data_IF_777245822841
#
_entry.id   IF_777245822841
#
_cell.length_a   1.000
_cell.length_b   1.000
_cell.length_c   1.000
_cell.angle_alpha   90.00
_cell.angle_beta   90.00
_cell.angle_gamma   90.00
#
_symmetry.space_group_name_H-M   'P 1'
#
loop_
_entity.id
_entity.type
_entity.pdbx_description
1 polymer ?
#
# COMPACT_ATOMS: atom_id res chain seq x y z
N UNK A 1 -1.99 -19.35 -11.64
CA UNK A 1 -0.82 -19.34 -13.14
C UNK A 1 0.44 -19.13 -12.68
N UNK A 2 1.39 -19.94 -13.43
CA UNK A 2 2.77 -20.20 -12.96
C UNK A 2 2.96 -18.39 -13.44
N UNK A 3 3.61 -18.30 -12.13
CA UNK A 3 4.46 -16.89 -11.71
C UNK A 3 3.85 -15.89 -10.70
N UNK A 4 2.71 -16.28 -10.91
CA UNK A 4 1.46 -15.76 -10.00
C UNK A 4 1.92 -15.98 -8.39
N UNK A 5 2.05 -14.61 -7.70
CA UNK A 5 2.68 -14.37 -6.45
C UNK A 5 1.23 -14.92 -5.40
N UNK A 6 -0.02 -14.82 -5.89
CA UNK A 6 -1.10 -15.02 -5.06
C UNK A 6 -1.21 -16.85 -4.47
N UNK A 7 -1.26 -16.66 -2.80
CA UNK A 7 -1.71 -17.70 -2.37
C UNK A 7 -1.43 -17.34 -0.69
N UNK A 8 -1.89 -18.69 -0.49
CA UNK A 8 -1.48 -18.29 1.57
C UNK A 8 0.21 -19.13 1.84
N UNK A 9 0.86 -18.55 2.41
CA UNK A 9 2.07 -18.80 2.51
C UNK A 9 2.47 -19.70 4.14
N UNK A 10 2.55 -20.60 5.05
CA UNK A 10 2.76 -20.86 5.57
C UNK A 10 4.76 -20.13 6.50
N UNK A 11 4.91 -19.46 6.92
CA UNK A 11 6.36 -19.49 7.21
C UNK A 11 6.96 -20.26 8.38
N UNK A 12 8.47 -20.38 8.22
CA UNK A 12 9.14 -20.84 9.15
C UNK A 12 8.84 -20.90 10.53
N UNK A 13 8.54 -19.50 10.88
CA UNK A 13 7.87 -19.41 12.10
C UNK A 13 6.81 -19.96 12.30
N UNK A 14 5.47 -20.25 11.62
CA UNK A 14 4.55 -20.81 11.47
C UNK A 14 3.34 -19.81 10.94
N UNK A 15 3.77 -17.92 11.01
CA UNK A 15 3.04 -17.37 10.48
C UNK A 15 2.47 -17.30 9.24
N UNK A 16 1.58 -17.09 9.09
CA UNK A 16 0.51 -16.92 7.71
C UNK A 16 0.85 -15.61 6.64
N UNK A 17 1.09 -15.67 6.05
CA UNK A 17 0.68 -14.41 5.33
C UNK A 17 0.18 -14.67 3.49
N UNK A 18 -0.20 -13.51 3.18
CA UNK A 18 -0.69 -13.59 1.68
C UNK A 18 0.61 -13.41 0.92
N UNK A 19 0.93 -14.09 0.23
CA UNK A 19 1.52 -13.44 -1.25
C UNK A 19 2.85 -14.25 -1.05
N UNK A 20 3.24 -15.39 -2.49
CA UNK A 20 4.21 -16.32 -2.43
C UNK A 20 5.40 -16.17 -2.45
N UNK A 21 5.32 -14.34 -3.24
CA UNK A 21 7.07 -13.96 -3.47
C UNK A 21 7.37 -12.51 -2.36
N UNK A 22 6.23 -12.37 -1.34
CA UNK A 22 6.31 -11.11 -0.62
C UNK A 22 4.74 -10.16 -1.14
N UNK A 23 4.74 -9.33 -0.67
CA UNK A 23 3.72 -8.23 -1.03
C UNK A 23 4.15 -6.56 -1.08
N UNK A 24 3.57 -5.98 -1.37
CA UNK A 24 3.90 -4.85 -2.11
C UNK A 24 2.59 -3.94 -1.96
N UNK A 25 3.32 -2.76 -1.43
CA UNK A 25 1.85 -1.40 -1.82
C UNK A 25 2.47 -0.06 -2.04
N UNK A 26 1.38 0.77 -2.61
CA UNK A 26 1.65 1.92 -2.90
C UNK A 26 1.20 3.11 -2.14
N UNK A 27 1.75 3.98 -1.61
CA UNK A 27 1.25 4.67 -0.79
C UNK A 27 1.47 6.47 -1.65
N UNK A 28 0.71 6.89 -1.77
CA UNK A 28 0.66 8.33 -2.65
C UNK A 28 0.54 9.42 -1.54
N UNK A 29 1.61 10.20 -1.68
CA UNK A 29 1.10 11.56 -1.14
C UNK A 29 1.13 12.90 -2.21
N UNK A 30 0.29 13.53 -1.55
CA UNK A 30 -0.18 14.95 -2.66
C UNK A 30 0.30 15.91 -1.39
N UNK A 31 1.23 16.72 -2.01
CA UNK A 31 1.81 18.15 -1.05
C UNK A 31 1.32 19.00 -1.56
N UNK A 32 0.36 19.87 -0.71
CA UNK A 32 -0.43 21.26 -1.32
C UNK A 32 -0.30 22.22 -0.15
N UNK A 33 0.57 23.24 -0.46
CA UNK A 33 0.52 24.52 0.28
C UNK A 33 0.95 24.27 1.84
N UNK A 34 1.45 23.23 1.98
CA UNK A 34 2.56 22.86 2.83
C UNK A 34 1.55 21.40 3.96
N UNK A 35 0.39 21.33 3.27
CA UNK A 35 -0.42 20.12 3.72
C UNK A 35 -0.01 19.07 3.00
N UNK A 36 0.21 17.74 3.68
CA UNK A 36 0.74 16.46 3.04
C UNK A 36 -0.75 15.31 3.32
N UNK A 37 -1.42 14.86 2.08
CA UNK A 37 -2.48 13.89 2.13
C UNK A 37 -1.87 12.83 1.68
N UNK A 38 -2.38 11.71 1.97
CA UNK A 38 -2.25 10.74 2.05
C UNK A 38 -3.53 9.61 1.27
N UNK A 39 -3.25 9.19 0.12
CA UNK A 39 -4.24 7.79 -0.60
C UNK A 39 -4.09 6.47 0.21
N UNK A 40 -4.99 6.35 1.14
CA UNK A 40 -5.57 5.23 1.54
C UNK A 40 -7.38 4.33 1.27
N UNK A 41 -6.92 3.08 1.63
CA UNK A 41 -8.09 2.48 0.47
C UNK A 41 -8.79 1.94 1.83
N UNK A 42 -9.81 1.86 2.23
CA UNK A 42 -10.52 1.14 3.33
C UNK A 42 -11.03 -0.49 2.88
N UNK A 43 -10.61 -1.17 3.56
CA UNK A 43 -10.47 -2.70 3.02
C UNK A 43 -11.69 -2.89 3.26
N UNK A 44 -12.50 -3.98 2.58
CA UNK A 44 -13.97 -4.04 2.24
C UNK A 44 -14.12 -4.73 3.76
N UNK A 45 -15.50 -5.15 4.08
CA UNK A 45 -16.28 -5.73 4.81
C UNK A 45 -15.70 -7.07 5.37
N UNK A 46 -15.87 -7.55 4.07
CA UNK A 46 -16.03 -9.06 3.69
C UNK A 46 -13.93 -9.62 3.64
N UNK A 47 -12.94 -9.00 3.29
CA UNK A 47 -11.98 -9.38 3.21
C UNK A 47 -11.35 -9.74 4.37
N UNK A 48 -10.54 -10.98 3.98
CA UNK A 48 -9.76 -11.37 5.74
C UNK A 48 -8.53 -10.59 5.52
N UNK A 49 -8.82 -10.02 7.32
CA UNK A 49 -7.62 -9.34 7.89
C UNK A 49 -8.15 -7.63 7.61
N UNK A 50 -7.84 -7.03 8.83
CA UNK A 50 -8.19 -5.71 8.57
C UNK A 50 -9.75 -5.11 7.57
N UNK A 51 -10.75 -5.81 7.89
CA UNK A 51 -11.90 -5.40 7.11
C UNK A 51 -12.25 -4.16 7.41
N UNK A 52 -12.81 -3.06 6.74
CA UNK A 52 -13.40 -2.28 7.45
C UNK A 52 -12.00 -0.78 7.83
N UNK A 53 -10.94 -1.55 8.00
CA UNK A 53 -9.45 -0.37 7.82
C UNK A 53 -9.33 0.42 6.87
N UNK A 54 -8.59 1.11 7.35
CA UNK A 54 -7.60 1.95 5.93
C UNK A 54 -6.28 1.06 5.89
N UNK A 55 -5.91 1.44 5.04
CA UNK A 55 -4.39 0.71 4.57
C UNK A 55 -3.65 1.53 3.11
N UNK A 56 -3.12 1.15 3.21
CA UNK A 56 -2.20 1.63 1.55
C UNK A 56 -2.66 0.17 0.45
N UNK A 57 -3.03 0.64 -0.72
CA UNK A 57 -3.68 -0.50 -1.46
C UNK A 57 -1.88 -0.97 -2.30
N UNK A 58 -2.48 -2.51 -1.90
CA UNK A 58 -1.21 -3.14 -2.86
C UNK A 58 -1.37 -4.50 -2.71
N UNK A 59 -0.77 -5.78 -2.73
CA UNK A 59 -1.02 -7.23 -3.07
C UNK A 59 0.46 -7.76 -3.34
N UNK A 60 0.11 -9.21 -3.56
CA UNK A 60 1.09 -9.95 -3.75
C UNK A 60 2.50 -9.82 -5.00
N UNK A 61 3.54 -10.02 -4.83
CA UNK A 61 4.64 -9.45 -5.68
C UNK A 61 4.56 -11.17 -6.48
N UNK A 62 4.52 -10.68 -7.78
CA UNK A 62 4.03 -11.89 -8.62
C UNK A 62 6.06 -11.96 -9.35
N UNK A 63 6.11 -13.52 -9.43
CA UNK A 63 7.49 -13.63 -9.75
C UNK A 63 8.49 -13.24 -10.29
N UNK A 64 8.15 -12.35 -11.36
CA UNK A 64 9.52 -11.53 -11.87
C UNK A 64 9.35 -10.36 -11.74
N UNK A 65 8.48 -9.64 -11.01
CA UNK A 65 8.04 -8.26 -10.39
C UNK A 65 9.17 -8.08 -9.26
N UNK A 66 9.72 -6.88 -9.22
CA UNK A 66 10.48 -6.21 -8.06
C UNK A 66 8.92 -5.44 -7.56
N UNK A 67 9.10 -5.24 -6.24
CA UNK A 67 8.11 -4.32 -5.16
C UNK A 67 7.50 -3.27 -6.05
N UNK A 68 8.21 -2.27 -6.96
CA UNK A 68 7.56 -1.36 -7.56
C UNK A 68 6.69 -1.63 -8.34
N UNK A 69 7.17 -2.17 -9.31
CA UNK A 69 6.24 -3.07 -10.15
C UNK A 69 4.93 -3.18 -9.86
N UNK A 70 5.30 -4.26 -8.92
CA UNK A 70 4.23 -5.07 -7.97
C UNK A 70 3.00 -3.73 -7.53
N UNK A 71 3.79 -2.54 -6.68
CA UNK A 71 2.91 -1.89 -6.33
C UNK A 71 2.25 -1.10 -7.19
N UNK A 72 2.96 -1.13 -8.43
CA UNK A 72 2.17 -0.21 -9.48
C UNK A 72 0.57 -1.19 -10.21
N UNK A 73 1.01 -2.13 -10.50
CA UNK A 73 0.62 -3.18 -10.91
C UNK A 73 -0.92 -3.47 -10.12
N UNK A 74 -0.49 -3.63 -8.59
CA UNK A 74 -2.00 -3.87 -7.55
C UNK A 74 -2.58 -2.34 -7.23
N UNK A 75 -1.91 -1.10 -7.82
CA UNK A 75 -2.48 0.23 -7.34
C UNK A 75 -3.32 -0.14 -8.60
N UNK A 76 -2.97 0.12 -9.93
CA UNK A 76 -3.65 -0.41 -11.36
C UNK A 76 -5.24 -0.94 -10.96
N UNK A 77 -4.71 -2.49 -10.40
CA UNK A 77 -5.95 -3.06 -10.33
C UNK A 77 -7.09 -2.96 -9.36
N UNK A 78 -6.31 -2.24 -8.25
CA UNK A 78 -7.51 -2.21 -7.47
C UNK A 78 -7.85 -0.86 -7.03
N UNK A 79 -7.59 0.02 -7.34
CA UNK A 79 -7.91 1.66 -7.16
C UNK A 79 -7.54 2.66 -8.69
N UNK A 80 -7.06 2.19 -9.07
CA UNK A 80 -7.09 3.00 -11.03
C UNK A 80 -5.74 3.33 -11.33
N UNK A 81 -5.67 4.59 -12.43
CA UNK A 81 -4.49 4.47 -12.82
C UNK A 81 -4.39 5.85 -12.01
N UNK A 82 -2.53 5.86 -12.25
CA UNK A 82 -1.60 6.92 -11.16
C UNK A 82 -1.94 7.88 -11.78
N UNK A 83 -2.31 9.21 -10.91
CA UNK A 83 -1.80 10.55 -11.53
C UNK A 83 -0.60 10.79 -12.27
N UNK A 84 -0.65 11.58 -13.59
CA UNK A 84 0.85 11.89 -14.05
C UNK A 84 1.49 12.47 -13.40
N UNK A 85 3.04 12.38 -13.57
CA UNK A 85 3.82 12.97 -13.15
C UNK A 85 4.60 12.55 -11.63
N UNK A 86 3.88 11.05 -10.80
CA UNK A 86 4.16 10.68 -9.74
C UNK A 86 6.07 10.62 -9.72
N UNK A 87 6.19 10.16 -8.44
CA UNK A 87 7.86 10.37 -8.31
C UNK A 87 7.95 9.53 -7.30
N UNK A 88 8.58 8.76 -7.23
CA UNK A 88 9.30 7.75 -6.18
C UNK A 88 10.14 7.93 -5.07
N UNK A 89 9.63 8.30 -4.05
CA UNK A 89 10.73 8.64 -2.84
C UNK A 89 11.91 7.41 -2.42
N UNK A 90 11.08 6.56 -2.20
CA UNK A 90 11.99 5.54 -1.36
C UNK A 90 10.42 4.40 -1.14
N UNK A 91 11.23 2.91 -1.09
CA UNK A 91 10.53 1.94 -0.17
C UNK A 91 11.03 1.43 1.11
N UNK A 92 10.09 1.48 1.64
CA UNK A 92 10.53 0.71 2.86
C UNK A 92 9.80 -0.87 2.96
N UNK A 93 11.26 -1.40 3.77
CA UNK A 93 10.90 -2.56 3.94
C UNK A 93 10.23 -3.45 5.27
N UNK A 94 9.29 -4.46 5.19
CA UNK A 94 8.99 -5.34 6.75
C UNK A 94 9.38 -6.39 6.24
N UNK A 95 10.87 -6.28 7.18
CA UNK A 95 11.17 -8.14 7.57
C UNK A 95 9.82 -9.11 8.01
N UNK A 96 9.78 -9.28 7.68
CA UNK A 96 8.50 -10.21 8.27
C UNK A 96 9.48 -12.13 8.82
N UNK A 97 10.27 -12.33 7.66
CA UNK A 97 11.18 -13.53 8.49
C UNK A 97 11.97 -13.59 7.64
N UNK A 98 13.40 -13.01 8.03
CA UNK A 98 14.76 -12.61 7.48
C UNK A 98 14.68 -14.01 6.12
N UNK A 99 15.46 -13.34 5.19
CA UNK A 99 15.32 -13.91 3.86
C UNK A 99 14.42 -14.61 3.38
N UNK A 100 13.17 -15.01 3.62
CA UNK A 100 12.01 -14.97 3.30
C UNK A 100 10.98 -14.59 2.72
N UNK A 101 10.33 -13.67 3.96
CA UNK A 101 9.36 -12.47 3.11
C UNK A 101 9.47 -10.98 4.30
N UNK A 102 8.89 -10.46 3.09
CA UNK A 102 8.84 -9.07 3.34
C UNK A 102 7.61 -8.73 2.89
N UNK A 103 7.13 -7.29 3.40
CA UNK A 103 6.32 -6.28 2.61
C UNK A 103 7.12 -5.51 2.59
N UNK A 104 6.70 -4.38 1.29
CA UNK A 104 7.54 -3.43 0.75
C UNK A 104 6.47 -2.19 0.67
N UNK A 105 6.49 -1.25 1.06
CA UNK A 105 5.45 0.36 0.86
C UNK A 105 6.34 0.73 0.12
N UNK A 106 5.87 1.21 -1.25
CA UNK A 106 6.96 2.26 -2.01
C UNK A 106 5.77 3.47 -1.91
N UNK A 107 6.40 4.71 -1.33
CA UNK A 107 6.03 6.07 -0.94
C UNK A 107 6.55 7.12 -1.92
N UNK A 108 5.46 7.66 -3.13
CA UNK A 108 5.60 8.16 -3.92
C UNK A 108 4.65 9.93 -4.01
N UNK A 109 5.10 10.91 -4.62
CA UNK A 109 4.72 12.27 -4.73
C UNK A 109 3.55 12.33 -5.86
N UNK A 110 2.78 12.96 -5.68
CA UNK A 110 1.82 13.37 -6.99
C UNK A 110 1.56 14.56 -6.77
N UNK A 111 0.90 15.04 -8.07
CA UNK A 111 0.98 16.39 -8.24
C UNK A 111 -0.96 16.67 -8.29
N UNK A 112 -1.57 15.64 -7.79
CA UNK A 112 -2.69 15.59 -8.41
C UNK A 112 -3.85 14.82 -7.50
N UNK A 113 -5.00 14.67 -6.87
CA UNK A 113 -5.82 14.28 -6.26
C UNK A 113 -6.86 13.02 -6.62
N UNK A 114 -6.93 12.75 -7.90
CA UNK A 114 -8.28 12.24 -8.38
C UNK A 114 -9.00 11.30 -7.76
N UNK A 115 -10.51 11.59 -8.28
CA UNK A 115 -11.22 10.26 -7.47
C UNK A 115 -11.15 9.48 -7.76
N UNK A 116 -11.23 8.22 -7.21
CA UNK A 116 -11.21 6.67 -7.20
C UNK A 116 -12.06 5.72 -7.20
N UNK A 117 -13.52 5.97 -6.74
CA UNK A 117 -14.39 5.74 -5.97
C UNK A 117 -15.15 4.52 -7.51
N UNK A 118 -15.25 5.27 -8.33
CA UNK A 118 -15.69 4.46 -10.02
C UNK A 118 -15.24 3.20 -10.03
N UNK A 119 -13.63 3.43 -10.29
CA UNK A 119 -12.19 2.32 -10.33
C UNK A 119 -12.00 1.39 -9.17
N UNK A 120 -12.30 1.23 -8.23
CA UNK A 120 -12.40 0.15 -7.24
C UNK A 120 -12.75 -1.19 -7.57
N UNK A 121 -11.82 -1.91 -6.42
CA UNK A 121 -11.80 -3.27 -7.07
C UNK A 121 -12.76 -3.25 -6.08
N UNK A 122 -13.41 -4.71 -5.72
CA UNK A 122 -14.37 -5.13 -4.88
C UNK A 122 -13.33 -5.65 -2.96
N UNK A 123 -12.13 -5.33 -3.40
CA UNK A 123 -11.13 -5.68 -1.83
C UNK A 123 -11.57 -4.13 -1.22
N UNK A 124 -11.43 -3.20 -1.65
CA UNK A 124 -11.85 -1.92 -1.06
C UNK A 124 -13.34 -1.54 -1.12
N UNK A 125 -14.29 -0.76 -0.38
CA UNK A 125 -14.85 -0.26 -0.30
C UNK A 125 -14.88 1.49 -0.57
N UNK A 126 -14.01 1.77 -0.36
CA UNK A 126 -13.31 3.38 -0.32
C UNK A 126 -12.46 4.11 -0.72
N UNK A 127 -11.79 4.92 -1.33
CA UNK A 127 -10.16 5.28 -1.74
C UNK A 127 -10.95 6.88 -1.06
N UNK A 128 -9.77 7.32 -0.40
CA UNK A 128 -9.73 8.71 0.18
C UNK A 128 -8.68 9.54 0.40
N UNK A 129 -8.43 10.81 0.16
CA UNK A 129 -6.93 11.99 0.46
C UNK A 129 -7.36 12.23 1.75
N UNK A 130 -6.70 11.77 2.87
CA UNK A 130 -6.42 11.62 3.94
C UNK A 130 -5.65 12.90 4.56
N UNK A 131 -5.30 14.28 5.15
CA UNK A 131 -4.46 14.69 5.83
C UNK A 131 -3.99 13.87 7.12
N UNK A 132 -2.37 14.25 7.46
CA UNK A 132 -1.67 13.56 8.15
C UNK A 132 -2.49 13.66 9.90
N UNK A 133 -3.43 14.85 9.64
CA UNK A 133 -4.10 15.34 11.27
C UNK A 133 -5.20 14.46 11.25
N UNK A 134 -5.42 14.09 10.20
CA UNK A 134 -6.69 13.34 9.98
C UNK A 134 -6.72 11.51 10.52
N UNK A 135 -5.46 11.07 10.40
CA UNK A 135 -5.10 10.01 10.60
C UNK A 135 -5.65 9.12 12.06
N UNK A 136 -5.29 9.73 12.63
CA UNK A 136 -5.65 9.70 14.04
C UNK A 136 -6.76 9.59 14.22
N UNK A 137 -8.16 9.94 13.64
CA UNK A 137 -9.31 9.60 13.80
C UNK A 137 -9.67 8.61 13.06
N UNK A 138 -9.11 7.86 12.07
CA UNK A 138 -9.21 6.63 11.84
C UNK A 138 -9.12 5.43 12.09
N UNK A 139 -9.92 4.20 11.70
CA UNK A 139 -9.41 2.94 11.89
C UNK A 139 -8.29 2.45 11.25
N UNK A 140 -7.04 2.74 11.62
CA UNK A 140 -5.75 2.13 10.61
C UNK A 140 -5.86 0.94 10.55
N UNK A 141 -5.46 0.07 9.70
CA UNK A 141 -4.64 -1.03 9.54
C UNK A 141 -3.53 -1.36 10.37
N UNK A 142 -3.03 -2.02 11.41
CA UNK A 142 -2.30 -2.18 12.35
C UNK A 142 -0.95 -2.01 11.74
N UNK A 143 -0.77 -2.75 10.47
CA UNK A 143 0.62 -3.31 10.00
C UNK A 143 0.78 -1.85 9.55
N UNK A 144 0.40 -1.10 8.84
CA UNK A 144 0.02 0.03 8.15
C UNK A 144 0.42 1.42 9.33
N UNK A 145 -0.41 1.19 10.52
CA UNK A 145 -0.52 2.11 11.35
C UNK A 145 1.34 1.95 12.23
N UNK A 146 1.56 0.92 12.53
CA UNK A 146 3.26 0.70 12.62
C UNK A 146 4.06 0.94 12.24
N UNK A 147 3.88 1.08 10.74
CA UNK A 147 5.08 1.33 9.86
C UNK A 147 5.24 2.86 9.65
N UNK A 148 3.86 3.44 9.84
CA UNK A 148 3.34 4.88 9.37
C UNK A 148 4.97 5.95 9.98
N UNK A 149 5.42 5.89 11.19
CA UNK A 149 6.89 6.57 11.24
C UNK A 149 7.93 6.56 10.56
N UNK A 150 8.21 5.32 9.81
CA UNK A 150 9.15 5.36 9.10
C UNK A 150 8.71 6.14 7.70
N UNK A 151 7.22 5.31 7.17
CA UNK A 151 6.74 6.25 5.56
C UNK A 151 6.88 7.52 6.03
N UNK A 152 6.33 8.22 7.05
CA UNK A 152 6.38 9.64 7.13
C UNK A 152 8.10 10.35 6.85
N UNK A 153 9.04 9.47 7.27
CA UNK A 153 10.38 9.88 7.08
C UNK A 153 10.88 9.65 5.73
N UNK A 154 10.72 8.68 5.27
CA UNK A 154 10.62 8.67 3.39
C UNK A 154 10.11 9.78 2.61
N UNK A 155 8.94 9.95 2.95
CA UNK A 155 8.10 11.10 2.38
C UNK A 155 8.73 12.82 2.68
N UNK A 156 9.29 12.98 4.05
CA UNK A 156 10.10 14.02 4.03
C UNK A 156 11.14 14.35 3.67
N UNK A 157 11.48 13.12 3.05
CA UNK A 157 12.81 13.06 2.47
C UNK A 157 13.15 14.15 0.87
N UNK A 158 11.67 14.52 0.36
CA UNK A 158 11.74 15.33 -1.15
C UNK A 158 12.15 16.62 -0.56
N UNK A 159 13.18 16.78 -1.48
CA UNK A 159 13.76 18.36 -1.73
C UNK A 159 12.92 19.13 -1.84
#
# INVERSE_FOLDING_TARGET
MPGSGDGWVTLPSGRVVWGRFGAAGMLLCHREAGTDRLLLARRAHWVHGGNGQWSVPGGAIDEHENPVEAALREFDEEIGALPGGWRLLGVHEVVIEPGVWSYHTCCALVDERPHYDATLSLENDEAQWWSLDELDTLPLFRPFEEALPDLLRILAQEP
#
